data_IF_581305209206
#
_entry.id   IF_581305209206
#
_cell.length_a   1.000
_cell.length_b   1.000
_cell.length_c   1.000
_cell.angle_alpha   90.00
_cell.angle_beta   90.00
_cell.angle_gamma   90.00
#
_symmetry.space_group_name_H-M   'P 1'
#
loop_
_entity.id
_entity.type
_entity.pdbx_description
1 polymer ?
#
# COMPACT_ATOMS: atom_id res chain seq x y z
N UNK A 1 32.05 0.58 24.52
CA UNK A 1 30.56 1.15 24.21
C UNK A 1 29.55 1.33 25.21
N UNK A 2 29.25 2.32 25.23
CA UNK A 2 28.18 2.17 26.24
C UNK A 2 26.85 0.82 25.82
N UNK A 3 26.20 0.11 26.25
CA UNK A 3 25.35 -0.74 25.82
C UNK A 3 23.89 0.31 26.46
N UNK A 4 23.29 0.53 25.18
CA UNK A 4 22.10 0.54 25.46
C UNK A 4 20.70 -0.23 25.47
N UNK A 5 20.54 -0.11 26.66
CA UNK A 5 19.06 -1.23 27.06
C UNK A 5 18.17 -0.62 26.75
N UNK A 6 17.32 -0.76 25.54
CA UNK A 6 16.02 -0.70 25.07
C UNK A 6 14.90 -1.07 25.26
N UNK A 7 14.40 -0.80 26.54
CA UNK A 7 12.66 -1.80 27.00
C UNK A 7 11.78 -1.66 25.29
N UNK A 8 11.56 -2.69 24.77
CA UNK A 8 10.56 -1.82 23.65
C UNK A 8 8.94 -2.66 24.10
N UNK A 9 8.09 -1.74 24.63
CA UNK A 9 6.96 -2.77 24.98
C UNK A 9 6.12 -2.35 23.61
N UNK A 10 6.11 -4.04 23.65
CA UNK A 10 4.60 -4.59 22.47
C UNK A 10 3.23 -3.81 22.33
N UNK A 11 2.76 -3.60 21.61
CA UNK A 11 1.20 -3.13 21.69
C UNK A 11 0.81 -4.29 22.50
N UNK A 12 -0.45 -3.83 23.11
CA UNK A 12 -1.66 -4.86 23.74
C UNK A 12 -2.67 -4.21 23.69
N UNK A 13 -3.59 -5.65 23.11
CA UNK A 13 -5.17 -5.00 22.78
C UNK A 13 -5.87 -5.58 23.93
N UNK A 14 -7.35 -4.85 23.83
CA UNK A 14 -8.39 -5.48 24.68
C UNK A 14 -8.94 -6.86 23.79
N UNK A 15 -9.05 -7.73 25.20
CA UNK A 15 -10.39 -8.92 24.14
C UNK A 15 -11.43 -8.46 23.63
N UNK A 16 -11.19 -8.08 22.69
CA UNK A 16 -12.19 -7.80 21.52
C UNK A 16 -12.30 -8.20 20.18
N UNK A 17 -13.03 -9.24 19.11
CA UNK A 17 -12.66 -9.42 18.50
C UNK A 17 -13.50 -9.10 17.56
N UNK A 18 -14.27 -8.50 16.21
CA UNK A 18 -14.16 -8.68 15.00
C UNK A 18 -13.94 -9.22 13.82
N UNK A 19 -14.88 -9.89 12.93
CA UNK A 19 -14.72 -10.08 11.66
C UNK A 19 -14.99 -9.18 11.03
N UNK A 20 -14.55 -9.81 9.62
CA UNK A 20 -14.72 -8.14 8.58
C UNK A 20 -15.88 -8.67 7.49
N UNK A 21 -16.18 -9.78 7.71
CA UNK A 21 -17.73 -10.66 7.08
C UNK A 21 -18.71 -10.39 7.83
N UNK A 22 -18.26 -10.03 8.62
CA UNK A 22 -20.16 -9.39 9.36
C UNK A 22 -20.01 -7.57 9.25
N UNK A 23 -19.39 -7.36 8.66
CA UNK A 23 -19.17 -5.80 8.48
C UNK A 23 -19.43 -5.76 6.30
N UNK A 24 -19.83 -7.16 5.63
CA UNK A 24 -19.62 -6.96 4.35
C UNK A 24 -18.81 -7.12 3.26
N UNK A 25 -16.98 -7.33 4.37
CA UNK A 25 -16.59 -7.88 3.25
C UNK A 25 -16.86 -9.60 2.71
N UNK A 26 -15.96 -9.19 1.93
CA UNK A 26 -16.47 -10.71 0.78
C UNK A 26 -15.08 -11.11 0.49
N UNK A 27 -14.60 -12.85 1.00
CA UNK A 27 -13.30 -13.48 -0.21
C UNK A 27 -13.91 -13.75 -1.49
N UNK A 28 -13.05 -13.91 -2.01
CA UNK A 28 -12.84 -14.90 -4.04
C UNK A 28 -13.41 -13.92 -4.35
N UNK A 29 -13.43 -12.58 -4.33
CA UNK A 29 -14.39 -11.39 -5.27
C UNK A 29 -13.14 -10.52 -5.64
N UNK A 30 -13.16 -10.42 -6.99
CA UNK A 30 -12.23 -10.12 -8.08
C UNK A 30 -12.46 -8.68 -8.48
N UNK A 31 -13.41 -7.97 -8.55
CA UNK A 31 -14.01 -6.66 -9.39
C UNK A 31 -13.46 -5.29 -8.90
N UNK A 32 -13.24 -4.58 -9.36
CA UNK A 32 -12.60 -2.87 -9.03
C UNK A 32 -13.74 -2.63 -7.47
N UNK A 33 -14.93 -3.09 -7.91
CA UNK A 33 -16.21 -2.39 -7.01
C UNK A 33 -16.06 -3.70 -5.82
N UNK A 34 -15.84 -4.92 -5.68
CA UNK A 34 -15.37 -5.81 -4.95
C UNK A 34 -14.05 -5.27 -3.93
N UNK A 35 -12.99 -4.19 -4.18
CA UNK A 35 -11.78 -3.93 -3.64
C UNK A 35 -12.61 -2.87 -2.99
N UNK A 36 -13.11 -2.38 -3.33
CA UNK A 36 -13.75 -0.86 -2.81
C UNK A 36 -14.75 -1.07 -1.55
N UNK A 37 -15.33 -2.26 -1.89
CA UNK A 37 -16.39 -2.28 -0.79
C UNK A 37 -16.14 -3.15 0.14
N UNK A 38 -14.67 -4.14 0.31
CA UNK A 38 -13.99 -5.17 0.83
C UNK A 38 -13.07 -4.03 1.79
N UNK A 39 -12.88 -2.61 1.05
CA UNK A 39 -11.91 -2.14 2.24
C UNK A 39 -12.94 -0.89 2.92
N UNK A 40 -13.99 -0.69 2.42
CA UNK A 40 -14.90 -0.11 3.32
C UNK A 40 -15.44 -1.00 4.41
N UNK A 41 -15.41 -2.30 4.26
CA UNK A 41 -16.07 -2.60 5.48
C UNK A 41 -14.82 -3.28 6.28
N UNK A 42 -13.63 -3.69 5.83
CA UNK A 42 -12.51 -3.54 6.64
C UNK A 42 -12.89 -2.01 7.58
N UNK A 43 -12.49 -1.09 6.79
CA UNK A 43 -12.58 0.45 7.26
C UNK A 43 -13.68 0.22 8.56
N UNK A 44 -14.84 0.25 8.19
CA UNK A 44 -15.99 0.29 9.28
C UNK A 44 -15.15 -1.08 10.99
N UNK A 45 -15.22 -2.20 10.43
CA UNK A 45 -14.46 -3.27 11.28
C UNK A 45 -13.47 -2.19 12.29
N UNK A 46 -12.62 -1.75 11.50
CA UNK A 46 -11.56 -0.94 11.89
C UNK A 46 -11.93 0.51 12.75
N UNK A 47 -12.64 0.95 11.96
CA UNK A 47 -13.37 2.24 12.94
C UNK A 47 -13.93 2.09 14.14
N UNK A 48 -14.94 0.97 13.99
CA UNK A 48 -15.93 0.02 15.57
C UNK A 48 -15.12 -0.02 16.39
N UNK A 49 -13.89 -1.52 16.37
CA UNK A 49 -13.25 -1.59 17.38
C UNK A 49 -12.52 -0.25 17.96
N UNK A 50 -11.76 0.74 17.64
CA UNK A 50 -11.15 1.46 17.68
C UNK A 50 -12.35 2.73 18.47
N UNK A 51 -13.01 2.64 18.35
CA UNK A 51 -13.88 3.96 18.84
C UNK A 51 -15.10 3.00 20.02
N UNK A 52 -14.21 1.92 20.27
CA UNK A 52 -14.64 1.00 20.85
C UNK A 52 -13.61 0.76 22.51
N UNK A 53 -12.52 1.04 22.17
CA UNK A 53 -11.28 1.24 23.04
C UNK A 53 -10.31 0.22 22.24
N UNK A 54 -10.58 -0.08 21.47
CA UNK A 54 -10.00 -0.80 20.90
C UNK A 54 -9.92 -2.31 21.05
N UNK A 55 -9.11 -3.28 20.03
CA UNK A 55 -9.50 -4.88 20.20
C UNK A 55 -8.88 -5.25 18.77
N UNK A 56 -9.31 -6.43 18.65
CA UNK A 56 -8.57 -7.31 17.05
C UNK A 56 -10.18 -7.07 15.80
N UNK A 57 -9.14 -6.75 15.07
CA UNK A 57 -9.88 -7.06 13.26
C UNK A 57 -9.34 -8.08 12.56
N UNK A 58 -10.36 -9.48 12.84
CA UNK A 58 -9.61 -10.38 11.72
C UNK A 58 -10.20 -10.76 10.26
N UNK A 59 -8.95 -10.58 9.74
CA UNK A 59 -9.47 -11.05 8.04
C UNK A 59 -9.13 -12.74 8.14
N UNK A 60 -10.12 -13.55 8.06
CA UNK A 60 -10.41 -15.16 8.26
C UNK A 60 -9.90 -15.36 6.95
N UNK A 61 -9.49 -16.81 6.69
CA UNK A 61 -9.02 -17.80 5.92
C UNK A 61 -10.01 -17.53 4.41
N UNK A 62 -8.97 -17.22 3.34
CA UNK A 62 -9.54 -17.16 2.05
C UNK A 62 -8.74 -16.02 1.46
N UNK A 63 -9.00 -15.75 0.22
CA UNK A 63 -8.55 -14.49 -0.56
C UNK A 63 -9.65 -13.46 -0.79
N UNK A 64 -9.05 -12.25 -0.17
CA UNK A 64 -9.39 -11.15 0.10
C UNK A 64 -9.24 -9.79 -0.57
N UNK A 65 -9.92 -9.70 -1.57
CA UNK A 65 -9.11 -8.46 -2.31
C UNK A 65 -9.81 -6.86 -2.17
N UNK A 66 -8.90 -6.20 -1.60
CA UNK A 66 -9.06 -4.65 -1.25
C UNK A 66 -8.42 -3.43 -2.18
N UNK A 67 -9.26 -2.09 -1.60
CA UNK A 67 -8.20 -1.42 -1.94
C UNK A 67 -7.46 -1.08 -0.40
N UNK A 68 -7.19 0.60 -0.62
CA UNK A 68 -6.37 0.72 0.43
C UNK A 68 -7.58 0.74 1.76
N UNK A 69 -6.54 0.37 3.33
CA UNK A 69 -6.70 0.30 4.47
C UNK A 69 -6.13 1.17 5.31
N UNK A 70 -7.33 2.05 6.31
CA UNK A 70 -6.21 2.24 7.24
C UNK A 70 -6.60 1.87 8.32
N UNK A 71 -5.47 1.74 9.31
CA UNK A 71 -5.65 1.46 10.49
C UNK A 71 -5.53 2.69 11.33
N UNK A 72 -6.66 2.15 13.15
CA UNK A 72 -6.67 3.09 13.77
C UNK A 72 -6.26 2.67 15.24
N UNK A 73 -6.07 4.02 15.80
CA UNK A 73 -5.41 4.05 17.08
C UNK A 73 -5.70 2.37 18.47
N UNK A 74 -5.24 1.60 18.73
CA UNK A 74 -5.33 0.46 19.63
C UNK A 74 -6.68 -0.23 18.94
N UNK A 75 -6.08 -0.66 17.59
CA UNK A 75 -6.41 -1.83 16.84
C UNK A 75 -5.11 -2.80 16.52
N UNK A 76 -5.37 -4.25 16.26
CA UNK A 76 -4.93 -5.56 15.77
C UNK A 76 -5.46 -5.74 14.67
N UNK A 77 -4.82 -5.45 13.32
CA UNK A 77 -5.63 -6.38 12.42
C UNK A 77 -4.57 -7.83 12.29
N UNK A 78 -5.59 -8.56 12.74
CA UNK A 78 -5.04 -9.97 12.33
C UNK A 78 -5.47 -10.63 10.75
N UNK A 79 -4.18 -11.24 9.96
CA UNK A 79 -4.21 -11.63 8.63
C UNK A 79 -4.33 -13.43 9.45
N UNK A 80 -5.59 -14.07 9.37
CA UNK A 80 -5.24 -15.54 10.03
C UNK A 80 -4.38 -16.70 8.62
N UNK A 81 -3.73 -17.50 9.52
CA UNK A 81 -3.31 -18.35 8.56
C UNK A 81 -3.98 -18.53 7.06
N UNK A 82 -3.09 -18.92 6.42
CA UNK A 82 -4.28 -19.16 4.74
C UNK A 82 -5.29 -18.12 4.22
N UNK A 83 -4.67 -16.73 4.99
CA UNK A 83 -5.49 -15.37 4.35
C UNK A 83 -4.77 -15.02 3.40
N UNK A 84 -5.10 -14.54 2.56
CA UNK A 84 -4.43 -13.75 1.63
C UNK A 84 -4.99 -12.57 1.36
N UNK A 85 -4.61 -11.17 2.29
CA UNK A 85 -4.84 -9.77 1.98
C UNK A 85 -4.86 -9.46 0.45
N UNK A 86 -4.93 -9.48 -0.46
CA UNK A 86 -4.31 -9.01 -1.97
C UNK A 86 -5.48 -7.06 -2.52
N UNK A 87 -4.01 -6.24 -2.49
CA UNK A 87 -4.59 -4.98 -2.58
C UNK A 87 -4.76 -5.30 -4.57
N UNK A 88 -5.73 -4.62 -4.64
CA UNK A 88 -5.79 -4.00 -6.05
C UNK A 88 -4.84 -2.91 -6.71
N UNK A 89 -4.65 -3.29 -8.42
CA UNK A 89 -4.39 -2.89 -9.09
C UNK A 89 -4.56 -1.59 -9.89
N UNK A 90 -5.88 -1.40 -9.67
CA UNK A 90 -6.22 -0.28 -10.06
C UNK A 90 -5.39 0.98 -9.59
N UNK A 91 -4.94 1.83 -10.15
CA UNK A 91 -4.67 2.59 -9.44
C UNK A 91 -5.46 4.01 -9.04
N UNK A 92 -6.93 4.59 -9.54
CA UNK A 92 -7.63 5.25 -9.13
C UNK A 92 -7.97 4.72 -8.02
N UNK A 93 -7.88 3.81 -7.43
CA UNK A 93 -8.25 3.89 -5.77
C UNK A 93 -6.96 3.94 -4.49
N UNK A 94 -6.04 4.74 -5.39
CA UNK A 94 -5.05 5.27 -4.63
C UNK A 94 -4.71 6.50 -4.46
N UNK A 95 -5.82 7.30 -4.10
CA UNK A 95 -5.53 8.71 -4.06
C UNK A 95 -3.75 9.46 -3.71
N UNK A 96 -3.62 10.48 -4.70
CA UNK A 96 -2.35 11.49 -4.47
C UNK A 96 -2.75 12.30 -2.85
N UNK A 97 -1.84 11.96 -2.62
CA UNK A 97 -1.50 12.92 -0.99
C UNK A 97 0.04 13.05 -0.49
N UNK A 98 -0.01 14.44 0.10
CA UNK A 98 1.24 14.73 0.57
C UNK A 98 1.69 14.29 1.80
N UNK A 99 2.82 13.49 1.94
CA UNK A 99 2.98 12.91 2.75
C UNK A 99 4.63 12.95 2.95
N UNK A 100 5.18 12.14 3.78
CA UNK A 100 6.84 12.28 3.94
C UNK A 100 7.26 11.08 3.61
N UNK A 101 8.53 11.03 2.75
CA UNK A 101 9.26 9.73 2.25
C UNK A 101 10.82 10.00 2.76
N UNK A 102 11.37 9.14 3.29
CA UNK A 102 12.56 9.20 3.83
C UNK A 102 12.75 11.20 4.39
N UNK A 103 11.94 11.21 5.47
CA UNK A 103 11.98 12.45 5.94
C UNK A 103 11.82 13.75 5.28
N UNK A 104 11.26 14.12 3.76
CA UNK A 104 11.55 14.87 3.23
C UNK A 104 9.49 14.96 2.82
N UNK A 105 9.20 16.02 2.90
CA UNK A 105 7.62 16.08 2.32
C UNK A 105 7.40 15.08 0.41
N UNK A 106 6.83 14.67 0.38
CA UNK A 106 6.77 14.35 -1.47
C UNK A 106 5.13 14.06 -1.35
N UNK A 107 4.74 14.16 -2.87
CA UNK A 107 3.76 13.76 -3.44
C UNK A 107 3.61 12.16 -3.38
N UNK A 108 2.88 11.66 -3.34
CA UNK A 108 2.96 10.17 -3.28
C UNK A 108 1.53 9.30 -3.69
N UNK A 109 1.33 8.23 -3.94
CA UNK A 109 -0.07 7.67 -4.04
C UNK A 109 -0.21 7.09 -2.69
N UNK A 110 -1.49 7.06 -2.53
CA UNK A 110 -1.43 6.22 -0.90
C UNK A 110 -1.43 5.03 -0.88
N UNK A 111 -0.48 4.68 0.33
CA UNK A 111 -0.01 3.22 0.45
C UNK A 111 -1.51 2.32 0.49
N UNK A 112 -0.97 1.35 0.67
CA UNK A 112 -2.01 0.06 0.45
C UNK A 112 -2.73 0.18 2.31
N UNK A 113 -2.14 0.07 3.24
CA UNK A 113 -1.83 0.45 4.56
C UNK A 113 -1.45 1.35 5.11
N UNK A 114 -2.14 2.30 5.35
CA UNK A 114 -1.63 3.25 6.48
C UNK A 114 -2.00 3.56 7.57
N UNK A 115 -1.74 4.14 8.61
CA UNK A 115 -1.89 5.00 9.75
C UNK A 115 -1.63 6.42 10.67
N UNK A 116 -2.49 6.80 9.94
CA UNK A 116 -2.12 8.45 10.80
C UNK A 116 -2.10 8.66 12.04
N UNK A 117 -1.59 9.64 12.93
CA UNK A 117 -1.10 9.82 14.08
C UNK A 117 -2.00 8.63 15.49
N UNK A 118 -1.98 7.04 14.17
CA UNK A 118 -2.40 5.90 15.15
C UNK A 118 -1.28 5.50 16.63
N UNK A 119 -1.71 5.33 17.91
CA UNK A 119 -0.56 4.80 18.84
C UNK A 119 -1.24 3.36 18.85
N UNK A 120 -0.21 2.26 19.63
CA UNK A 120 -0.93 0.70 19.67
C UNK A 120 -1.44 0.12 18.80
N UNK A 121 -1.12 0.14 17.53
CA UNK A 121 -1.35 -0.65 16.49
C UNK A 121 -0.20 -1.84 16.11
N UNK A 122 -1.21 -2.96 15.20
CA UNK A 122 -0.42 -4.35 15.37
C UNK A 122 -0.98 -4.68 14.10
N UNK A 123 -0.26 -5.35 13.09
CA UNK A 123 -0.26 -6.41 11.92
C UNK A 123 0.08 -7.79 12.65
N UNK A 124 -0.63 -8.92 12.60
CA UNK A 124 -0.44 -9.69 13.21
C UNK A 124 -0.95 -11.66 12.69
N UNK A 125 -0.46 -12.26 12.80
CA UNK A 125 -1.28 -13.50 12.48
C UNK A 125 -0.35 -14.31 11.22
N UNK A 126 -1.07 -15.13 10.27
CA UNK A 126 0.46 -16.45 9.98
C UNK A 126 -0.50 -16.34 8.43
N UNK A 127 -0.97 -15.27 7.66
CA UNK A 127 -1.69 -14.91 6.46
C UNK A 127 -0.75 -14.27 5.79
N UNK A 128 -0.84 -13.53 4.59
CA UNK A 128 0.06 -13.00 3.30
C UNK A 128 -0.82 -11.55 3.43
N UNK A 129 0.17 -10.63 3.00
CA UNK A 129 0.04 -9.02 2.48
C UNK A 129 0.26 -9.37 1.05
N UNK A 130 -0.30 -9.01 0.28
CA UNK A 130 -0.16 -8.84 -1.57
C UNK A 130 -0.54 -7.36 -1.68
N UNK A 131 0.71 -6.81 -1.50
CA UNK A 131 0.45 -5.01 -2.00
C UNK A 131 0.48 -5.14 -3.94
N UNK A 132 0.43 -5.79 -4.91
CA UNK A 132 0.45 -5.88 -6.26
C UNK A 132 1.47 -5.25 -6.18
N UNK A 133 3.15 -4.93 -6.34
CA UNK A 133 3.78 -4.09 -5.91
C UNK A 133 4.23 -3.81 -7.37
N UNK A 134 3.73 -4.91 -8.26
CA UNK A 134 4.86 -5.18 -9.94
C UNK A 134 4.13 -4.46 -10.46
N UNK A 135 2.69 -3.57 -10.25
CA UNK A 135 2.31 -2.98 -11.33
C UNK A 135 3.22 -1.56 -11.02
N UNK A 136 3.68 -0.50 -9.89
CA UNK A 136 4.53 0.40 -9.46
C UNK A 136 5.86 0.65 -9.57
N UNK A 137 6.36 -0.87 -9.93
CA UNK A 137 7.72 -0.81 -9.69
C UNK A 137 8.88 -0.77 -10.97
N UNK A 138 9.33 0.47 -11.43
CA UNK A 138 10.44 0.77 -12.38
C UNK A 138 11.45 -0.74 -12.03
N UNK A 139 12.07 -1.12 -12.97
CA UNK A 139 13.14 -2.28 -13.00
C UNK A 139 14.56 -2.34 -13.50
N UNK A 140 15.53 -2.31 -12.30
CA UNK A 140 16.57 -1.76 -13.28
C UNK A 140 17.47 -3.24 -13.80
N UNK A 141 18.28 -2.77 -15.15
CA UNK A 141 18.63 -3.51 -16.30
C UNK A 141 19.48 -4.18 -15.42
N UNK A 142 20.35 -3.97 -14.60
CA UNK A 142 21.16 -4.47 -14.01
C UNK A 142 21.18 -5.98 -12.68
N UNK A 143 19.73 -5.71 -12.44
CA UNK A 143 19.13 -6.81 -11.40
C UNK A 143 18.01 -7.86 -12.30
N UNK A 144 18.38 -7.64 -13.59
CA UNK A 144 17.76 -9.11 -14.60
C UNK A 144 18.58 -9.92 -15.55
N UNK A 145 18.63 -10.88 -15.85
CA UNK A 145 19.29 -11.41 -17.10
C UNK A 145 18.86 -11.04 -18.23
N UNK A 146 19.32 -11.04 -19.32
CA UNK A 146 19.02 -10.37 -20.13
C UNK A 146 18.05 -10.87 -20.74
N UNK A 147 17.81 -12.42 -21.17
CA UNK A 147 16.59 -13.10 -21.43
C UNK A 147 14.91 -12.46 -20.59
N UNK A 148 15.40 -12.00 -19.34
CA UNK A 148 14.19 -11.36 -19.10
C UNK A 148 13.98 -10.06 -18.71
N UNK A 149 15.40 -9.15 -19.17
CA UNK A 149 15.30 -8.08 -19.79
C UNK A 149 13.99 -7.68 -21.35
N UNK A 150 14.71 -8.42 -21.49
CA UNK A 150 13.87 -8.50 -23.65
C UNK A 150 12.41 -8.66 -23.30
N UNK A 151 11.96 -9.83 -22.25
CA UNK A 151 11.00 -10.07 -22.03
C UNK A 151 10.19 -8.66 -21.28
N UNK A 152 10.48 -7.87 -20.44
CA UNK A 152 10.24 -7.18 -19.95
C UNK A 152 9.88 -5.58 -21.12
N UNK A 153 11.08 -5.77 -22.05
CA UNK A 153 11.02 -4.21 -22.69
C UNK A 153 10.02 -4.77 -24.04
N UNK A 154 9.49 -5.73 -24.09
CA UNK A 154 8.39 -6.39 -24.61
C UNK A 154 6.98 -5.65 -24.55
N UNK A 155 6.93 -5.64 -22.97
CA UNK A 155 5.84 -5.16 -22.00
C UNK A 155 5.73 -3.59 -22.19
N UNK A 156 6.32 -2.94 -22.32
CA UNK A 156 6.73 -1.14 -22.57
C UNK A 156 8.13 -1.25 -22.84
N UNK A 157 7.87 0.09 -23.77
CA UNK A 157 9.44 0.60 -24.41
C UNK A 157 9.88 1.67 -23.54
N UNK A 158 9.35 2.44 -22.52
CA UNK A 158 9.82 3.40 -21.54
C UNK A 158 10.94 2.86 -20.57
N UNK A 159 12.06 3.44 -21.28
CA UNK A 159 13.32 3.18 -20.32
C UNK A 159 14.06 4.45 -19.82
N UNK A 160 14.68 4.44 -19.38
CA UNK A 160 15.74 5.80 -18.54
C UNK A 160 17.10 5.01 -18.53
N UNK A 161 18.24 6.16 -19.32
CA UNK A 161 19.01 5.33 -19.65
C UNK A 161 19.71 6.04 -18.35
N UNK A 162 20.50 5.52 -17.43
CA UNK A 162 21.44 5.35 -16.70
C UNK A 162 23.23 4.92 -16.80
N UNK A 163 24.33 5.49 -16.02
CA UNK A 163 25.80 5.22 -15.94
C UNK A 163 25.37 3.48 -15.49
N UNK A 164 24.38 3.03 -15.06
CA UNK A 164 24.57 1.59 -14.82
C UNK A 164 24.19 0.57 -15.46
N UNK A 165 23.12 1.23 -16.61
CA UNK A 165 22.44 0.45 -17.53
C UNK A 165 21.07 1.19 -17.49
N UNK A 166 19.72 0.58 -18.30
CA UNK A 166 18.80 0.93 -18.14
C UNK A 166 17.80 0.85 -17.29
N UNK A 167 16.75 1.87 -16.99
CA UNK A 167 15.63 1.45 -15.86
C UNK A 167 14.48 1.61 -16.48
N UNK A 168 13.86 0.52 -16.84
CA UNK A 168 12.82 0.29 -17.55
C UNK A 168 11.16 0.74 -16.45
N UNK A 169 10.33 1.13 -17.00
CA UNK A 169 9.16 1.93 -16.81
C UNK A 169 8.41 1.07 -16.66
N UNK A 170 6.93 1.29 -15.94
CA UNK A 170 5.98 0.81 -16.49
C UNK A 170 5.22 1.20 -17.58
N UNK A 171 4.61 2.69 -17.62
CA UNK A 171 3.50 3.33 -18.44
C UNK A 171 4.45 4.08 -19.00
N UNK A 172 4.46 4.90 -19.57
CA UNK A 172 4.57 6.50 -20.30
C UNK A 172 4.57 7.11 -19.21
N UNK A 173 3.08 7.26 -18.42
CA UNK A 173 3.05 8.19 -17.65
C UNK A 173 3.90 8.56 -16.45
N UNK A 174 4.61 6.78 -16.18
CA UNK A 174 5.83 7.17 -14.69
C UNK A 174 7.20 7.54 -15.52
N UNK A 175 6.90 7.30 -16.84
CA UNK A 175 8.01 7.71 -17.95
C UNK A 175 8.51 8.73 -17.63
N UNK A 176 7.37 9.67 -18.28
CA UNK A 176 7.51 11.40 -18.37
C UNK A 176 7.24 11.72 -16.83
N UNK A 177 6.56 11.39 -16.00
CA UNK A 177 6.83 11.73 -13.98
C UNK A 177 8.27 12.08 -13.81
N UNK A 178 9.22 11.02 -14.09
CA UNK A 178 10.65 11.28 -13.88
C UNK A 178 11.13 12.70 -14.77
N UNK A 179 10.79 13.11 -15.78
CA UNK A 179 11.17 14.34 -15.63
C UNK A 179 10.77 15.77 -15.33
N UNK A 180 9.69 15.49 -14.47
CA UNK A 180 8.42 16.50 -14.05
C UNK A 180 8.79 16.84 -12.72
N UNK A 181 9.34 17.80 -11.97
CA UNK A 181 9.93 18.28 -10.80
C UNK A 181 8.58 19.22 -10.46
N UNK A 182 7.23 18.63 -9.91
CA UNK A 182 6.27 19.42 -9.01
C UNK A 182 6.49 19.79 -7.74
N UNK A 183 6.60 21.41 -7.71
CA UNK A 183 6.69 21.66 -6.08
C UNK A 183 5.83 21.40 -5.47
N UNK A 184 5.73 21.02 -4.40
CA UNK A 184 4.39 20.96 -3.33
C UNK A 184 3.79 22.09 -3.18
N UNK A 185 4.66 23.67 -2.85
CA UNK A 185 3.80 24.79 -2.67
C UNK A 185 3.31 25.65 -4.36
N UNK A 186 3.32 24.59 -4.86
CA UNK A 186 2.45 25.23 -6.31
C UNK A 186 1.09 25.00 -5.62
N UNK A 187 0.54 26.04 -6.29
CA UNK A 187 -1.09 25.94 -6.66
C UNK A 187 -1.33 24.77 -8.04
N UNK A 188 -2.44 23.80 -7.30
CA UNK A 188 -3.06 22.30 -7.47
C UNK A 188 -1.97 21.49 -7.84
N UNK A 189 -0.93 21.75 -7.09
CA UNK A 189 0.29 20.14 -7.10
C UNK A 189 -0.52 18.85 -7.00
N UNK A 190 -1.15 18.80 -6.27
CA UNK A 190 -1.95 17.54 -6.71
C UNK A 190 -2.68 17.15 -7.48
N UNK A 191 -3.35 18.30 -8.50
CA UNK A 191 -3.71 18.10 -9.80
C UNK A 191 -2.75 17.93 -10.35
N UNK A 192 -2.02 18.59 -10.39
CA UNK A 192 -0.65 18.72 -11.80
C UNK A 192 0.18 17.26 -11.38
N UNK A 193 0.23 16.54 -10.34
CA UNK A 193 0.97 15.39 -10.38
C UNK A 193 -0.04 14.15 -10.54
N UNK A 194 -0.91 14.44 -10.88
CA UNK A 194 -2.62 13.46 -11.07
C UNK A 194 -1.90 13.22 -12.87
N UNK A 195 -1.41 14.29 -13.90
CA UNK A 195 -1.18 13.69 -15.23
C UNK A 195 0.33 12.90 -15.38
N UNK A 196 0.54 12.33 -14.15
CA UNK A 196 1.90 11.53 -14.20
C UNK A 196 1.80 10.12 -13.03
N UNK A 197 0.33 10.15 -12.51
CA UNK A 197 -0.19 9.48 -11.40
C UNK A 197 0.84 8.34 -11.39
N UNK A 198 0.95 7.38 -12.08
CA UNK A 198 2.22 6.36 -12.13
C UNK A 198 3.53 6.46 -11.84
N UNK A 199 4.08 7.60 -11.57
CA UNK A 199 4.99 7.88 -11.15
C UNK A 199 5.36 7.91 -9.92
N UNK A 200 4.16 8.47 -8.81
CA UNK A 200 3.97 8.66 -7.57
C UNK A 200 3.24 7.60 -6.85
N UNK A 201 4.60 6.29 -6.82
CA UNK A 201 4.40 4.87 -6.01
C UNK A 201 3.25 5.27 -5.03
N UNK A 202 2.97 4.02 -4.24
CA UNK A 202 2.48 4.11 -2.74
C UNK A 202 3.49 3.48 -2.38
#
# INVERSE_FOLDING_TARGET
>A
MKKVNFDVKLPAFVDRIVYVDNYGARPYCYTIEDASRNADAINRAINYISEKGGGTVVIPEGIWFTAPIEIKSDVELRIEKNAILKFSKDIDQYPLIITNYEGQECIRAKSPITAENAINIGITGGGVIDGSGDLWRPVKQFKMTERQWQELMKKSQYTIDTKEGGIWMPTESSFKGNEHNIQLDAENALEKASEYYDFYRP
#
